data_IF_981655420070
#
_entry.id   IF_981655420070
#
_cell.length_a   1.000
_cell.length_b   1.000
_cell.length_c   1.000
_cell.angle_alpha   90.00
_cell.angle_beta   90.00
_cell.angle_gamma   90.00
#
_symmetry.space_group_name_H-M   'P 1'
#
loop_
_entity.id
_entity.type
_entity.pdbx_description
1 polymer ?
#
# COMPACT_ATOMS: atom_id res chain seq x y z
N UNK A 1 -19.20 56.48 -10.49
CA UNK A 1 -19.30 55.67 -9.08
C UNK A 1 -17.86 54.35 -9.33
N UNK A 2 -17.11 54.65 -8.39
CA UNK A 2 -16.02 54.03 -8.21
C UNK A 2 -16.64 52.38 -7.82
N UNK A 3 -16.00 51.06 -8.65
CA UNK A 3 -16.31 50.35 -8.42
C UNK A 3 -16.19 49.70 -6.78
N UNK A 4 -16.88 49.03 -6.02
CA UNK A 4 -16.79 48.56 -4.82
C UNK A 4 -15.35 47.56 -4.74
N UNK A 5 -14.65 47.48 -3.92
CA UNK A 5 -13.42 46.20 -3.82
C UNK A 5 -13.94 44.70 -3.92
N UNK A 6 -15.44 44.67 -3.19
CA UNK A 6 -16.02 43.49 -3.35
C UNK A 6 -16.47 43.22 -4.96
N UNK A 7 -16.35 44.16 -5.29
CA UNK A 7 -16.94 43.81 -7.25
C UNK A 7 -15.68 43.50 -8.15
N UNK A 8 -14.21 43.81 -7.48
CA UNK A 8 -13.14 43.20 -8.18
C UNK A 8 -13.06 42.08 -7.51
N UNK A 9 -12.85 41.47 -6.40
CA UNK A 9 -12.70 40.24 -5.83
C UNK A 9 -13.97 39.12 -6.47
N UNK A 10 -14.92 39.83 -6.45
CA UNK A 10 -16.29 38.87 -7.20
C UNK A 10 -15.86 38.77 -8.91
N UNK A 11 -14.88 39.64 -9.90
CA UNK A 11 -15.06 39.41 -10.90
C UNK A 11 -13.68 38.61 -11.18
N UNK A 12 -12.81 38.46 -10.27
CA UNK A 12 -11.77 37.48 -10.66
C UNK A 12 -11.52 35.83 -9.22
N UNK A 13 -13.29 35.56 -9.91
CA UNK A 13 -13.14 34.25 -8.88
C UNK A 13 -12.02 33.01 -9.75
N UNK A 14 -11.40 32.82 -10.40
CA UNK A 14 -10.26 32.05 -10.91
C UNK A 14 -9.24 32.04 -9.37
N UNK A 15 -9.09 33.23 -9.09
CA UNK A 15 -7.95 33.10 -7.95
C UNK A 15 -7.91 32.06 -7.06
N UNK A 16 -9.49 32.49 -6.37
CA UNK A 16 -9.88 31.53 -5.43
C UNK A 16 -10.07 30.11 -5.38
N UNK A 17 -10.64 29.68 -6.64
CA UNK A 17 -10.80 28.43 -6.96
C UNK A 17 -9.19 28.37 -7.75
N UNK A 18 -8.29 29.01 -7.79
CA UNK A 18 -7.12 28.52 -7.73
C UNK A 18 -5.84 27.88 -6.25
N UNK A 19 -6.27 28.85 -5.41
CA UNK A 19 -5.71 28.45 -3.75
C UNK A 19 -6.80 26.84 -3.99
N UNK A 20 -7.93 26.77 -3.60
CA UNK A 20 -8.23 25.86 -3.26
C UNK A 20 -8.09 24.33 -3.85
N UNK A 21 -7.92 24.37 -5.22
CA UNK A 21 -7.60 23.48 -5.89
C UNK A 21 -5.96 22.95 -5.79
N UNK A 22 -5.09 23.81 -5.59
CA UNK A 22 -3.55 23.45 -4.81
C UNK A 22 -4.00 22.95 -3.71
N UNK A 23 -4.55 23.43 -3.03
CA UNK A 23 -4.72 22.35 -1.74
C UNK A 23 -5.58 21.46 -2.41
N UNK A 24 -6.47 20.83 -2.84
CA UNK A 24 -6.96 19.87 -3.20
C UNK A 24 -5.37 18.98 -3.89
N UNK A 25 -4.79 19.23 -5.05
CA UNK A 25 -3.99 18.56 -5.56
C UNK A 25 -2.60 18.03 -4.54
N UNK A 26 -2.27 19.18 -3.63
CA UNK A 26 -1.56 19.34 -2.55
C UNK A 26 -1.63 18.29 -1.44
N UNK A 27 -2.93 17.99 -0.94
CA UNK A 27 -3.00 16.63 -0.18
C UNK A 27 -3.60 15.41 -0.99
N UNK A 28 -3.62 15.32 -1.99
CA UNK A 28 -3.64 14.06 -2.98
C UNK A 28 -2.31 13.74 -2.97
N UNK A 29 -1.52 14.34 -3.23
CA UNK A 29 0.16 14.34 -3.76
C UNK A 29 0.60 14.05 -2.24
N UNK A 30 0.47 14.21 -1.03
CA UNK A 30 1.05 14.22 0.07
C UNK A 30 0.48 12.62 0.45
N UNK A 31 -0.93 12.73 0.36
CA UNK A 31 -1.54 11.45 0.51
C UNK A 31 -1.15 10.23 0.28
N UNK A 32 -0.91 10.27 -1.34
CA UNK A 32 -0.41 9.41 -1.68
C UNK A 32 1.58 9.39 -1.94
N UNK A 33 2.29 10.15 -1.57
CA UNK A 33 4.12 10.23 -1.36
C UNK A 33 3.88 9.36 -0.14
N UNK A 34 3.18 9.51 1.12
CA UNK A 34 2.93 8.76 2.36
C UNK A 34 2.69 7.13 2.02
N UNK A 35 1.50 7.16 1.35
CA UNK A 35 1.27 5.44 0.85
C UNK A 35 2.48 5.42 0.13
N UNK A 36 3.31 5.73 -0.87
CA UNK A 36 4.35 5.16 -1.74
C UNK A 36 6.03 5.20 -0.62
N UNK A 37 5.90 5.82 0.71
CA UNK A 37 6.88 5.66 1.65
C UNK A 37 6.65 4.45 2.31
N UNK A 38 4.96 4.46 2.57
CA UNK A 38 4.75 3.13 3.57
C UNK A 38 5.18 1.86 2.56
N UNK A 39 5.36 2.18 1.41
CA UNK A 39 5.19 0.77 0.20
C UNK A 39 6.73 0.73 0.13
N UNK A 40 7.61 1.06 0.01
CA UNK A 40 8.88 1.40 -0.23
C UNK A 40 9.43 0.91 1.22
N UNK A 41 9.34 1.16 2.32
CA UNK A 41 9.19 0.11 3.80
C UNK A 41 9.24 -0.85 3.93
N UNK A 42 7.89 -1.16 2.97
CA UNK A 42 7.58 -2.64 3.24
C UNK A 42 7.94 -3.76 2.31
N UNK A 43 8.27 -3.14 1.35
CA UNK A 43 9.24 -4.15 -0.06
C UNK A 43 11.01 -3.60 0.44
N UNK A 44 11.37 -2.88 1.20
CA UNK A 44 12.79 -3.25 1.76
C UNK A 44 12.73 -4.27 2.93
N UNK A 45 11.72 -4.15 3.36
CA UNK A 45 11.45 -6.01 4.73
C UNK A 45 12.60 -7.06 3.64
N UNK A 46 12.05 -7.21 2.85
CA UNK A 46 12.49 -8.21 1.72
C UNK A 46 14.31 -8.72 2.32
N UNK A 47 14.76 -7.62 1.70
CA UNK A 47 16.66 -7.21 1.72
C UNK A 47 16.92 -7.69 3.32
N UNK A 48 15.93 -7.36 4.41
CA UNK A 48 16.54 -7.79 5.72
C UNK A 48 16.27 -8.99 6.31
N UNK A 49 14.62 -9.42 6.63
CA UNK A 49 14.00 -10.38 6.92
C UNK A 49 14.13 -11.95 5.68
N UNK A 50 14.52 -11.25 4.55
CA UNK A 50 14.13 -12.56 3.90
C UNK A 50 15.25 -12.86 2.43
N UNK A 51 16.92 -12.28 3.19
CA UNK A 51 17.96 -12.30 1.95
C UNK A 51 18.67 -13.13 1.57
N UNK A 52 17.68 -15.04 2.26
CA UNK A 52 18.53 -15.83 1.76
C UNK A 52 16.78 -17.06 1.23
N UNK A 53 15.83 -15.81 0.22
CA UNK A 53 14.85 -16.48 0.03
C UNK A 53 14.86 -16.20 -1.30
N UNK A 54 14.46 -16.58 -2.46
CA UNK A 54 14.35 -15.75 -3.83
C UNK A 54 12.55 -14.97 -4.01
N UNK A 55 13.44 -14.21 -4.51
CA UNK A 55 12.05 -13.15 -4.86
C UNK A 55 10.76 -13.43 -5.21
N UNK A 56 10.62 -14.11 -5.52
CA UNK A 56 10.19 -15.20 -6.63
C UNK A 56 8.84 -16.29 -6.05
N UNK A 57 10.00 -16.45 -4.60
CA UNK A 57 9.20 -17.72 -3.26
C UNK A 57 8.17 -16.80 -2.55
N UNK A 58 8.56 -15.55 -2.87
CA UNK A 58 7.46 -14.21 -2.07
C UNK A 58 6.17 -14.08 -1.88
N UNK A 59 5.31 -14.22 -1.00
CA UNK A 59 4.03 -13.39 -0.89
C UNK A 59 3.80 -12.58 -0.13
N UNK A 60 3.23 -11.74 -0.48
CA UNK A 60 2.42 -10.34 0.66
C UNK A 60 1.13 -10.98 0.70
N UNK A 61 0.82 -10.96 2.03
CA UNK A 61 -0.17 -11.49 2.55
C UNK A 61 -0.83 -10.84 4.22
N UNK A 62 -1.89 -10.53 4.56
CA UNK A 62 -2.69 -10.47 5.78
C UNK A 62 -2.12 -10.87 6.93
N UNK A 63 -1.56 -10.72 8.38
CA UNK A 63 -1.46 -10.88 9.72
C UNK A 63 -2.17 -10.03 10.57
N UNK A 64 -3.58 -10.31 11.11
CA UNK A 64 -3.77 -9.69 11.92
C UNK A 64 -4.56 -8.02 11.63
N UNK A 65 -4.75 -8.04 10.25
CA UNK A 65 -4.66 -6.78 9.42
C UNK A 65 -3.26 -6.29 9.19
N UNK A 66 -2.18 -6.53 9.24
CA UNK A 66 -1.49 -6.08 8.79
C UNK A 66 -0.49 -6.86 7.88
N UNK A 67 -0.04 -6.21 6.43
CA UNK A 67 0.87 -6.56 5.31
C UNK A 67 1.88 -7.15 6.09
N UNK A 68 2.65 -8.14 5.75
CA UNK A 68 3.68 -9.57 5.79
C UNK A 68 4.35 -9.83 4.53
N UNK A 69 5.53 -10.16 5.05
CA UNK A 69 5.94 -11.68 3.47
C UNK A 69 5.88 -12.31 4.31
N UNK A 70 5.95 -13.72 3.24
CA UNK A 70 5.64 -14.91 3.40
C UNK A 70 6.82 -15.56 2.50
N UNK A 71 7.84 -16.85 2.60
CA UNK A 71 8.25 -17.55 1.91
C UNK A 71 6.97 -18.46 1.28
N UNK A 72 6.66 -19.40 0.59
CA UNK A 72 5.64 -20.42 0.34
C UNK A 72 6.37 -21.47 0.20
N UNK A 73 7.68 -21.13 0.75
CA UNK A 73 8.37 -22.72 0.23
C UNK A 73 8.85 -22.57 2.37
N UNK A 74 8.96 -22.06 2.73
CA UNK A 74 9.62 -21.64 3.99
C UNK A 74 8.64 -21.84 5.00
N UNK A 75 7.05 -21.22 4.62
CA UNK A 75 5.82 -21.66 5.71
C UNK A 75 5.39 -22.68 6.32
N UNK A 76 4.76 -22.95 6.93
CA UNK A 76 4.22 -24.22 7.85
C UNK A 76 3.06 -23.83 7.18
N UNK A 77 2.03 -25.26 7.14
CA UNK A 77 0.56 -25.13 7.19
C UNK A 77 -0.19 -24.36 8.28
N UNK A 78 0.61 -24.62 9.36
CA UNK A 78 0.27 -23.98 10.48
C UNK A 78 0.10 -22.42 10.94
N UNK A 79 1.61 -22.22 10.16
CA UNK A 79 1.60 -20.86 10.26
C UNK A 79 0.71 -20.38 8.70
N UNK A 80 0.12 -20.44 8.19
CA UNK A 80 -0.96 -20.21 6.87
C UNK A 80 -2.03 -20.56 7.68
N UNK A 81 -2.17 -21.24 8.16
CA UNK A 81 -4.15 -20.97 8.80
C UNK A 81 -3.88 -20.11 10.05
N UNK A 82 -2.97 -19.19 10.32
CA UNK A 82 -3.41 -17.97 11.11
C UNK A 82 -3.16 -16.73 10.77
N UNK A 83 -2.81 -16.68 9.11
CA UNK A 83 -2.96 -15.60 8.29
C UNK A 83 -4.31 -15.47 7.90
N UNK A 84 -4.42 -13.79 7.64
CA UNK A 84 -5.86 -13.63 7.24
C UNK A 84 -6.35 -14.20 5.92
N UNK A 85 -7.51 -14.65 5.90
CA UNK A 85 -8.54 -15.23 5.02
C UNK A 85 -8.45 -14.38 3.68
N UNK A 86 -7.48 -15.02 2.92
CA UNK A 86 -7.78 -14.33 1.14
C UNK A 86 -7.20 -15.25 -0.06
N UNK A 87 -7.24 -15.09 -1.16
CA UNK A 87 -7.31 -15.85 -2.22
C UNK A 87 -6.10 -16.75 -2.27
N UNK A 88 -5.25 -16.03 -2.14
CA UNK A 88 -3.59 -16.09 -2.16
C UNK A 88 -3.44 -16.84 -1.15
N UNK A 89 -3.99 -17.25 0.13
CA UNK A 89 -3.82 -18.02 1.04
C UNK A 89 -4.43 -18.99 0.95
N UNK A 90 -5.57 -19.31 0.32
CA UNK A 90 -6.53 -20.21 0.07
C UNK A 90 -5.68 -20.83 -0.80
N UNK A 91 -5.44 -20.23 -2.19
CA UNK A 91 -4.57 -21.03 -3.17
C UNK A 91 -3.46 -21.82 -2.54
N UNK A 92 -2.54 -21.33 -1.62
CA UNK A 92 -1.35 -21.52 -1.00
C UNK A 92 -2.18 -23.07 0.12
N UNK A 93 -2.81 -23.11 0.55
CA UNK A 93 -3.37 -24.06 1.41
C UNK A 93 -3.46 -24.97 0.90
N UNK A 94 -4.13 -24.82 -0.50
CA UNK A 94 -4.75 -26.19 -1.28
C UNK A 94 -3.90 -26.61 -1.87
N UNK A 95 -2.91 -25.19 -2.77
CA UNK A 95 -1.52 -26.09 -3.39
C UNK A 95 0.23 -25.82 -2.82
N UNK A 96 0.19 -25.11 -2.13
CA UNK A 96 1.20 -25.10 -1.49
C UNK A 96 1.81 -26.23 -0.01
N UNK A 97 0.99 -27.30 -0.40
CA UNK A 97 1.67 -28.43 0.57
C UNK A 97 1.96 -29.44 -0.38
N UNK A 98 3.68 -29.40 -0.72
CA UNK A 98 4.49 -30.88 -1.08
C UNK A 98 5.36 -30.78 0.21
N UNK A 99 4.62 -31.28 1.08
CA UNK A 99 5.65 -32.72 1.75
C UNK A 99 5.57 -33.76 1.04
N UNK A 100 5.96 -33.22 -0.61
CA UNK A 100 6.76 -34.44 -0.73
C UNK A 100 8.05 -34.63 -0.17
N UNK A 101 8.04 -35.65 0.86
CA UNK A 101 9.32 -36.04 1.86
C UNK A 101 10.30 -36.03 0.74
N UNK A 102 11.24 -35.47 0.97
CA UNK A 102 12.65 -35.68 0.54
C UNK A 102 13.46 -35.94 1.83
#
# INVERSE_FOLDING_TARGET
MEPYLIDYYNSTPSCINVIDKMNEEYDILFKENEKLKKEIIFLNKIFSEYNNSAVFNLRRVHKNGNEIWIDKIKITEQELKQLDTSDEVNHLLKYCNPKCER
#
